data_IF_085238962251
#
_entry.id   IF_085238962251
#
_cell.length_a   1.000
_cell.length_b   1.000
_cell.length_c   1.000
_cell.angle_alpha   90.00
_cell.angle_beta   90.00
_cell.angle_gamma   90.00
#
_symmetry.space_group_name_H-M   'P 1'
#
loop_
_entity.id
_entity.type
_entity.pdbx_description
1 polymer ?
#
# COMPACT_ATOMS: atom_id res chain seq x y z
N UNK A 1 -1.82 -32.52 -4.68
CA UNK A 1 -2.07 -32.47 -5.99
C UNK A 1 -2.52 -30.64 -6.52
N UNK A 2 -1.92 -30.17 -7.57
CA UNK A 2 -2.13 -28.70 -7.63
C UNK A 2 -3.70 -28.87 -8.96
N UNK A 3 -5.00 -28.33 -7.36
CA UNK A 3 -6.04 -28.18 -8.33
C UNK A 3 -5.87 -27.26 -9.03
N UNK A 4 -5.61 -27.88 -10.46
CA UNK A 4 -6.12 -26.92 -11.88
C UNK A 4 -7.57 -26.17 -11.95
N UNK A 5 -8.11 -25.63 -12.10
CA UNK A 5 -9.10 -24.81 -12.85
C UNK A 5 -8.99 -23.96 -13.93
N UNK A 6 -10.27 -23.88 -14.48
CA UNK A 6 -10.14 -23.43 -16.13
C UNK A 6 -10.96 -21.95 -16.18
N UNK A 7 -10.67 -21.15 -16.51
CA UNK A 7 -11.17 -19.50 -15.99
C UNK A 7 -12.14 -19.19 -17.16
N UNK A 8 -13.39 -18.72 -16.99
CA UNK A 8 -14.63 -18.58 -17.99
C UNK A 8 -14.66 -17.22 -18.47
N UNK A 9 -13.08 -16.78 -18.83
CA UNK A 9 -13.24 -15.65 -18.92
C UNK A 9 -11.97 -15.51 -20.34
N UNK A 10 -10.70 -16.20 -19.58
CA UNK A 10 -9.46 -15.80 -20.71
C UNK A 10 -9.42 -17.63 -21.60
N UNK A 11 -10.62 -18.60 -20.67
CA UNK A 11 -10.25 -20.17 -20.83
C UNK A 11 -8.95 -20.59 -20.74
N UNK A 12 -8.15 -19.95 -19.95
CA UNK A 12 -6.97 -20.75 -19.47
C UNK A 12 -6.56 -21.98 -18.54
N UNK A 13 -6.34 -22.80 -18.40
CA UNK A 13 -5.95 -23.80 -16.94
C UNK A 13 -4.91 -23.27 -16.37
N UNK A 14 -5.57 -23.15 -15.15
CA UNK A 14 -4.57 -22.12 -14.14
C UNK A 14 -4.76 -22.89 -13.04
N UNK A 15 -3.87 -22.95 -12.15
CA UNK A 15 -3.53 -23.14 -10.69
C UNK A 15 -4.36 -22.71 -9.88
N UNK A 16 -5.19 -23.25 -8.94
CA UNK A 16 -6.31 -22.62 -8.11
C UNK A 16 -5.40 -21.26 -7.22
N UNK A 17 -4.30 -21.68 -7.09
CA UNK A 17 -3.62 -20.22 -6.68
C UNK A 17 -4.34 -18.84 -7.48
N UNK A 18 -4.21 -19.00 -8.60
CA UNK A 18 -4.65 -17.91 -9.42
C UNK A 18 -6.49 -17.21 -9.64
N UNK A 19 -6.90 -18.23 -8.36
CA UNK A 19 -8.52 -17.32 -8.61
C UNK A 19 -8.65 -16.85 -7.04
N UNK A 20 -9.45 -15.87 -6.71
CA UNK A 20 -10.01 -15.80 -5.85
C UNK A 20 -10.85 -16.22 -4.81
N UNK A 21 -11.32 -16.41 -3.94
CA UNK A 21 -11.66 -17.55 -3.30
C UNK A 21 -12.88 -16.69 -2.78
N UNK A 22 -14.24 -17.42 -2.46
CA UNK A 22 -15.63 -16.42 -2.09
C UNK A 22 -16.01 -17.29 -0.97
N UNK A 23 -16.63 -17.27 0.24
CA UNK A 23 -17.67 -17.40 0.99
C UNK A 23 -18.83 -17.51 0.43
N UNK A 24 -19.50 -18.77 0.38
CA UNK A 24 -20.88 -19.28 0.30
C UNK A 24 -21.88 -19.08 1.42
N UNK A 25 -23.04 -18.57 1.36
CA UNK A 25 -23.80 -18.63 1.99
C UNK A 25 -24.42 -19.49 3.39
N UNK A 26 -23.56 -20.88 2.73
CA UNK A 26 -23.54 -21.99 3.56
C UNK A 26 -22.58 -21.97 4.01
N UNK A 27 -21.53 -21.31 4.05
CA UNK A 27 -20.35 -20.76 4.76
C UNK A 27 -18.95 -21.85 4.46
N UNK A 28 -19.03 -22.28 3.03
CA UNK A 28 -18.17 -23.30 2.42
C UNK A 28 -17.11 -22.36 1.43
N UNK A 29 -15.82 -22.71 1.19
CA UNK A 29 -14.72 -21.51 0.08
C UNK A 29 -14.65 -22.36 -0.83
N UNK A 30 -15.23 -21.69 -2.11
CA UNK A 30 -15.29 -21.96 -3.16
C UNK A 30 -14.38 -20.41 -4.25
N UNK A 31 -13.68 -21.30 -4.83
CA UNK A 31 -12.99 -20.52 -5.88
C UNK A 31 -13.81 -19.56 -7.37
N UNK A 32 -13.66 -18.85 -7.32
CA UNK A 32 -14.25 -17.61 -8.38
C UNK A 32 -14.29 -18.34 -9.64
N UNK A 33 -15.29 -18.05 -10.66
CA UNK A 33 -15.10 -18.35 -11.79
C UNK A 33 -13.93 -17.98 -12.88
N UNK A 34 -13.67 -16.44 -12.10
CA UNK A 34 -12.42 -15.63 -13.22
C UNK A 34 -11.09 -15.76 -12.41
N UNK A 35 -10.08 -16.07 -13.25
CA UNK A 35 -8.98 -15.52 -12.63
C UNK A 35 -8.59 -14.47 -12.28
N UNK A 36 -7.81 -14.12 -11.62
CA UNK A 36 -7.28 -12.92 -11.17
C UNK A 36 -7.04 -12.27 -11.86
N UNK A 37 -5.73 -11.92 -12.90
CA UNK A 37 -5.85 -11.15 -14.15
C UNK A 37 -7.24 -11.11 -14.76
N UNK A 38 -7.70 -11.94 -15.17
CA UNK A 38 -8.94 -11.33 -15.96
C UNK A 38 -10.08 -10.41 -14.68
N UNK A 39 -10.09 -11.25 -13.31
CA UNK A 39 -10.67 -9.69 -12.44
C UNK A 39 -9.94 -8.68 -12.23
N UNK A 40 -8.68 -8.31 -12.52
CA UNK A 40 -8.28 -6.88 -12.58
C UNK A 40 -8.31 -6.35 -13.55
N UNK A 41 -8.26 -7.07 -14.88
CA UNK A 41 -8.95 -6.41 -16.10
C UNK A 41 -10.58 -5.21 -16.69
N UNK A 42 -10.91 -6.57 -15.58
CA UNK A 42 -12.34 -6.42 -16.01
C UNK A 42 -12.84 -5.05 -15.24
N UNK A 43 -12.29 -4.98 -13.60
CA UNK A 43 -12.15 -4.28 -12.64
C UNK A 43 -11.86 -2.70 -13.09
N UNK A 44 -10.72 -2.48 -13.79
CA UNK A 44 -10.44 -1.30 -14.21
C UNK A 44 -10.72 -1.38 -15.22
N UNK A 45 -11.37 -1.64 -16.24
CA UNK A 45 -12.11 -1.25 -17.00
C UNK A 45 -13.80 -1.04 -16.72
N UNK A 46 -14.33 -1.34 -16.11
CA UNK A 46 -15.37 -0.74 -15.19
C UNK A 46 -15.06 0.63 -14.60
N UNK A 47 -14.00 0.77 -13.56
CA UNK A 47 -13.44 2.29 -12.91
C UNK A 47 -13.02 3.43 -13.70
N UNK A 48 -12.25 2.60 -14.92
CA UNK A 48 -12.18 3.76 -16.15
C UNK A 48 -13.61 4.70 -17.38
N UNK A 49 -14.36 3.34 -17.45
CA UNK A 49 -15.94 3.75 -17.96
C UNK A 49 -16.51 4.41 -17.22
N UNK A 50 -16.78 4.05 -15.79
CA UNK A 50 -17.67 4.64 -14.90
C UNK A 50 -16.89 6.12 -13.93
N UNK A 51 -15.96 6.14 -14.27
CA UNK A 51 -15.11 7.27 -13.30
C UNK A 51 -15.82 8.42 -13.09
N UNK A 52 -16.55 8.93 -13.40
CA UNK A 52 -17.20 9.59 -13.09
C UNK A 52 -18.37 9.60 -12.53
N UNK A 53 -19.11 8.60 -12.24
CA UNK A 53 -20.19 8.38 -11.48
C UNK A 53 -20.13 7.99 -10.01
N UNK A 54 -18.52 7.34 -9.90
CA UNK A 54 -17.71 6.44 -8.86
C UNK A 54 -17.45 7.67 -8.54
N UNK A 55 -17.04 8.75 -8.82
CA UNK A 55 -16.20 9.85 -8.08
C UNK A 55 -17.50 10.92 -7.64
N UNK A 56 -18.31 11.03 -8.03
CA UNK A 56 -19.98 11.38 -7.74
C UNK A 56 -20.39 10.90 -6.48
N UNK A 57 -20.66 9.35 -6.52
CA UNK A 57 -21.02 8.81 -5.62
C UNK A 57 -19.64 9.13 -4.36
N UNK A 58 -18.90 8.90 -4.35
CA UNK A 58 -17.70 8.83 -3.48
C UNK A 58 -17.76 10.59 -2.73
N UNK A 59 -17.96 11.76 -3.33
CA UNK A 59 -18.17 12.99 -3.14
C UNK A 59 -19.67 12.91 -2.08
N UNK A 60 -20.72 12.14 -2.62
CA UNK A 60 -21.80 12.48 -2.05
C UNK A 60 -21.73 11.70 -0.62
N UNK A 61 -21.31 10.52 -0.52
CA UNK A 61 -20.88 9.82 0.53
C UNK A 61 -20.18 10.56 1.93
N UNK A 62 -19.15 11.25 1.10
CA UNK A 62 -17.99 12.36 1.95
C UNK A 62 -18.88 13.45 2.67
N UNK A 63 -19.69 13.93 1.79
CA UNK A 63 -20.69 15.10 2.28
C UNK A 63 -21.35 14.63 3.38
N UNK A 64 -22.14 13.26 3.27
CA UNK A 64 -23.01 12.51 4.47
C UNK A 64 -21.96 12.16 5.56
N UNK A 65 -20.60 12.04 5.45
CA UNK A 65 -20.01 11.66 6.77
C UNK A 65 -19.18 12.56 7.37
N UNK A 66 -19.50 14.01 6.86
CA UNK A 66 -18.39 15.40 6.69
C UNK A 66 -18.55 15.65 8.23
N UNK A 67 -20.07 15.72 8.44
CA UNK A 67 -20.23 16.20 10.31
C UNK A 67 -19.57 15.15 11.25
N UNK A 68 -19.89 14.50 11.07
CA UNK A 68 -19.61 13.22 11.97
C UNK A 68 -17.97 12.95 11.50
N UNK A 69 -17.08 13.06 11.12
CA UNK A 69 -15.49 13.14 10.70
C UNK A 69 -14.92 14.26 11.41
N UNK A 70 -15.60 15.39 11.13
CA UNK A 70 -15.16 16.67 11.80
C UNK A 70 -15.18 16.58 13.06
N UNK A 71 -16.58 16.04 13.69
CA UNK A 71 -16.59 15.81 15.37
C UNK A 71 -15.79 14.58 16.22
N UNK A 72 -15.82 13.46 15.18
CA UNK A 72 -14.52 12.95 15.56
C UNK A 72 -13.09 13.62 15.70
N UNK A 73 -12.85 13.85 14.79
CA UNK A 73 -11.31 14.82 15.00
C UNK A 73 -11.40 15.77 16.11
N UNK A 74 -12.33 16.73 15.93
CA UNK A 74 -12.57 17.66 16.84
C UNK A 74 -12.33 17.00 18.68
N UNK A 75 -13.28 15.87 18.83
CA UNK A 75 -13.42 15.19 19.75
C UNK A 75 -12.11 14.40 20.43
N UNK A 76 -11.49 13.50 19.25
CA UNK A 76 -10.30 13.06 19.49
C UNK A 76 -8.99 13.61 19.31
N UNK A 77 -9.27 15.20 19.29
CA UNK A 77 -7.68 15.98 19.48
C UNK A 77 -7.01 15.49 19.97
N UNK A 78 -6.71 15.65 20.84
CA UNK A 78 -5.70 15.43 21.95
C UNK A 78 -4.83 13.45 21.78
N UNK A 79 -5.96 12.80 21.84
CA UNK A 79 -5.30 11.50 21.57
C UNK A 79 -4.68 11.34 20.43
N UNK A 80 -5.14 12.03 19.50
CA UNK A 80 -4.60 12.00 17.87
C UNK A 80 -3.12 13.04 18.02
N UNK A 81 -3.38 14.00 18.49
CA UNK A 81 -2.04 14.52 18.83
C UNK A 81 -0.82 13.74 19.47
N UNK A 82 -1.21 13.28 20.78
CA UNK A 82 -0.16 12.17 21.25
C UNK A 82 0.16 11.13 20.33
N UNK A 83 -0.60 10.61 19.92
CA UNK A 83 -0.48 9.41 18.70
C UNK A 83 0.50 10.03 17.46
N UNK A 84 0.49 11.52 17.11
CA UNK A 84 0.99 12.02 16.20
C UNK A 84 2.65 12.13 16.93
N UNK A 85 2.51 13.06 17.55
CA UNK A 85 4.05 13.15 18.40
C UNK A 85 4.78 11.51 18.42
N UNK A 86 4.77 10.34 19.05
CA UNK A 86 4.99 9.51 19.28
C UNK A 86 5.42 9.23 18.01
N UNK A 87 4.65 9.00 17.19
CA UNK A 87 5.29 8.12 15.65
C UNK A 87 6.07 9.56 15.27
N UNK A 88 6.15 10.53 15.32
CA UNK A 88 7.55 11.33 14.76
C UNK A 88 8.68 11.14 15.60
N UNK A 89 8.46 10.89 17.02
CA UNK A 89 9.53 10.41 17.95
C UNK A 89 10.37 8.90 17.49
N UNK A 90 9.42 8.30 17.25
CA UNK A 90 9.56 7.03 16.94
C UNK A 90 10.58 6.49 15.41
N UNK A 91 9.94 7.51 14.40
CA UNK A 91 10.19 7.64 13.10
C UNK A 91 12.09 8.19 13.37
N UNK A 92 11.87 9.33 14.11
CA UNK A 92 13.26 9.75 14.18
C UNK A 92 14.29 9.21 15.17
N UNK A 93 14.05 8.66 15.85
CA UNK A 93 14.74 7.44 17.05
C UNK A 93 15.32 6.45 15.64
N UNK A 94 14.55 5.56 14.45
CA UNK A 94 14.92 4.86 14.02
C UNK A 94 15.58 5.15 12.59
N UNK A 95 15.51 6.41 12.12
CA UNK A 95 16.31 7.21 11.51
C UNK A 95 18.09 7.72 12.06
N UNK A 96 17.46 8.16 13.65
CA UNK A 96 19.24 8.53 14.10
C UNK A 96 19.76 6.67 14.64
N UNK A 97 18.97 5.98 14.66
CA UNK A 97 19.57 4.48 15.06
C UNK A 97 19.93 4.23 13.61
N UNK A 98 19.91 4.38 12.61
CA UNK A 98 20.17 3.75 11.20
C UNK A 98 21.21 4.89 10.76
N UNK A 99 21.43 5.97 10.95
CA UNK A 99 22.52 7.02 10.88
C UNK A 99 23.79 6.72 11.71
N UNK A 100 23.76 6.04 12.95
CA UNK A 100 24.88 5.91 13.86
C UNK A 100 24.94 4.25 13.59
N UNK A 101 24.03 3.39 12.98
CA UNK A 101 24.19 1.96 12.28
C UNK A 101 25.42 2.28 11.27
N UNK A 102 25.05 3.06 10.49
CA UNK A 102 26.26 3.67 9.16
C UNK A 102 27.77 3.91 9.60
N UNK A 103 26.81 5.08 10.54
CA UNK A 103 28.62 5.31 11.08
C UNK A 103 29.40 4.70 11.89
N UNK A 104 29.11 3.69 12.08
CA UNK A 104 29.58 2.47 12.84
C UNK A 104 29.91 1.64 11.90
N UNK A 105 29.22 1.21 11.13
CA UNK A 105 29.83 0.78 9.87
C UNK A 105 31.30 1.00 9.17
N UNK A 106 31.15 2.18 8.84
CA UNK A 106 31.70 3.22 7.99
C UNK A 106 33.07 3.47 9.23
N UNK A 107 32.64 4.01 10.81
CA UNK A 107 33.89 3.51 11.50
C UNK A 107 34.64 2.30 11.48
N UNK A 108 33.98 1.02 11.59
CA UNK A 108 35.00 -0.19 11.41
C UNK A 108 35.17 -0.36 10.22
N UNK A 109 34.84 0.40 9.19
CA UNK A 109 35.58 0.25 7.42
C UNK A 109 36.80 0.96 7.25
N UNK A 110 37.35 1.87 8.78
CA UNK A 110 38.60 2.38 7.92
C UNK A 110 40.05 1.76 8.45
N UNK A 111 40.01 0.54 7.45
CA UNK A 111 41.50 0.04 7.14
C UNK A 111 41.52 0.63 6.02
N UNK A 112 42.69 1.81 5.43
CA UNK A 112 43.14 2.29 4.15
C UNK A 112 42.36 3.80 3.74
N UNK A 113 43.21 4.27 3.56
CA UNK A 113 43.71 5.56 3.06
C UNK A 113 42.07 6.65 2.62
N UNK A 114 42.87 7.75 2.98
CA UNK A 114 41.75 8.97 2.33
C UNK A 114 41.35 9.37 1.13
N UNK A 115 40.88 9.37 0.21
CA UNK A 115 40.59 9.70 -1.24
C UNK A 115 40.33 11.59 -0.53
N UNK A 116 40.83 11.88 -2.13
CA UNK A 116 41.27 13.69 -2.02
C UNK A 116 40.17 14.08 -2.15
N UNK A 117 40.06 15.79 -1.92
CA UNK A 117 38.88 16.73 -2.09
C UNK A 117 38.70 16.69 -4.35
N UNK A 118 37.41 16.20 -4.20
CA UNK A 118 36.83 16.54 -5.46
C UNK A 118 36.52 17.98 -5.81
N UNK A 119 37.53 18.49 -7.18
CA UNK A 119 37.13 19.25 -7.73
C UNK A 119 35.59 20.28 -7.57
N UNK A 120 35.54 20.76 -7.37
CA UNK A 120 34.25 21.85 -8.21
C UNK A 120 34.43 21.36 -9.83
N UNK A 121 32.97 20.99 -9.97
CA UNK A 121 32.75 21.18 -12.01
C UNK A 121 31.42 21.91 -12.08
N UNK A 122 31.72 23.77 -12.29
CA UNK A 122 31.43 24.49 -12.95
C UNK A 122 30.30 24.11 -14.26
N UNK A 123 29.23 24.18 -14.06
CA UNK A 123 28.10 23.88 -15.49
C UNK A 123 27.99 24.77 -15.81
N UNK A 124 27.84 25.26 -17.32
CA UNK A 124 27.57 26.22 -18.12
C UNK A 124 26.06 26.78 -17.97
#
# INVERSE_FOLDING_TARGET
MKEEKVCNLCHRKLPASEFYTQKTGAGTTVLRSRCKECYRAVTRDYYQLNREELLQRQRQQYKKRRSYLLNYYRTHREERLKYQREWYRRRKAAQNAAQAGEDSVEAKGLGMSAPEPRRMRKSS
#
